data_IF_033128073319
#
_entry.id   IF_033128073319
#
_cell.length_a   1.000
_cell.length_b   1.000
_cell.length_c   1.000
_cell.angle_alpha   90.00
_cell.angle_beta   90.00
_cell.angle_gamma   90.00
#
_symmetry.space_group_name_H-M   'P 1'
#
loop_
_entity.id
_entity.type
_entity.pdbx_description
1 polymer ?
#
# COMPACT_ATOMS: atom_id res chain seq x y z
N UNK A 1 -3.69 18.93 -3.22
CA UNK A 1 -4.46 18.82 -2.74
C UNK A 1 -5.64 18.26 -2.27
N UNK A 2 -5.95 17.91 -0.76
CA UNK A 2 -7.31 17.17 -0.59
C UNK A 2 -8.36 18.06 -1.05
N UNK A 3 -9.30 17.13 -2.25
CA UNK A 3 -10.38 18.15 -2.69
C UNK A 3 -11.01 17.10 -1.87
N UNK A 4 -12.60 17.60 -0.80
CA UNK A 4 -13.24 18.09 -0.39
C UNK A 4 -14.45 18.44 -0.81
N UNK A 5 -15.37 17.77 -1.32
CA UNK A 5 -16.69 17.94 -2.33
C UNK A 5 -17.86 17.56 -1.45
N UNK A 6 -18.59 18.55 -0.66
CA UNK A 6 -19.77 17.83 -0.07
C UNK A 6 -21.15 17.86 -0.92
N UNK A 7 -20.42 18.09 -2.07
CA UNK A 7 -21.71 17.18 -3.31
C UNK A 7 -21.15 15.73 -3.44
N UNK A 8 -22.51 14.71 -3.79
CA UNK A 8 -22.03 13.63 -3.63
C UNK A 8 -21.29 13.31 -5.17
N UNK A 9 -20.45 13.44 -5.41
CA UNK A 9 -19.38 13.33 -6.79
C UNK A 9 -18.76 11.91 -6.45
N UNK A 10 -19.38 11.00 -7.23
CA UNK A 10 -19.14 9.85 -7.35
C UNK A 10 -20.49 9.11 -7.27
N UNK A 11 -21.34 9.24 -7.37
CA UNK A 11 -22.47 8.49 -7.84
C UNK A 11 -23.47 8.74 -8.65
N UNK A 12 -24.08 7.99 -9.74
CA UNK A 12 -24.10 8.45 -10.55
C UNK A 12 -26.05 8.71 -9.88
N UNK A 13 -26.59 9.35 -10.86
CA UNK A 13 -27.92 10.42 -10.51
C UNK A 13 -28.81 8.87 -10.56
N UNK A 14 -28.98 7.98 -11.10
CA UNK A 14 -29.79 6.92 -11.37
C UNK A 14 -29.55 6.04 -9.52
N UNK A 15 -28.10 6.01 -9.71
CA UNK A 15 -27.83 4.93 -7.71
C UNK A 15 -28.78 6.27 -6.96
N UNK A 16 -28.44 7.17 -6.67
CA UNK A 16 -28.93 8.42 -5.67
C UNK A 16 -30.32 7.48 -5.39
N UNK A 17 -31.60 7.24 -5.96
CA UNK A 17 -32.92 6.24 -6.00
C UNK A 17 -33.16 5.27 -6.39
N UNK A 18 -32.10 4.26 -6.98
CA UNK A 18 -32.20 3.00 -6.43
C UNK A 18 -30.93 2.13 -5.99
N UNK A 19 -30.92 0.93 -5.52
CA UNK A 19 -30.20 0.50 -4.66
C UNK A 19 -29.05 0.16 -5.66
N UNK A 20 -27.69 -0.13 -6.09
CA UNK A 20 -27.22 -0.98 -6.91
C UNK A 20 -27.02 -1.87 -6.62
N UNK A 21 -27.27 -3.65 -7.47
CA UNK A 21 -27.14 -4.65 -6.82
C UNK A 21 -25.82 -5.13 -7.43
N UNK A 22 -24.75 -5.22 -5.97
CA UNK A 22 -22.95 -4.89 -6.55
C UNK A 22 -23.11 -6.58 -7.40
N UNK A 23 -23.85 -7.73 -7.21
CA UNK A 23 -23.16 -8.89 -7.78
C UNK A 23 -23.42 -8.86 -9.25
N UNK A 24 -24.35 -8.12 -9.79
CA UNK A 24 -25.48 -7.96 -11.24
C UNK A 24 -24.25 -6.52 -11.63
N UNK A 25 -24.44 -5.84 -11.06
CA UNK A 25 -23.41 -4.53 -12.25
C UNK A 25 -22.73 -4.26 -12.38
N UNK A 26 -22.70 -3.79 -13.97
CA UNK A 26 -21.66 -3.85 -14.52
C UNK A 26 -20.76 -2.01 -14.51
N UNK A 27 -19.62 -2.09 -15.21
CA UNK A 27 -18.52 -0.37 -14.67
C UNK A 27 -19.13 0.68 -14.46
N UNK A 28 -20.38 0.91 -15.39
CA UNK A 28 -21.10 1.57 -15.84
C UNK A 28 -22.15 2.08 -14.72
N UNK A 29 -22.97 1.28 -13.87
CA UNK A 29 -23.61 1.30 -13.16
C UNK A 29 -23.36 1.58 -11.68
N UNK A 30 -21.83 1.14 -11.37
CA UNK A 30 -21.18 1.56 -10.00
C UNK A 30 -20.81 3.01 -10.04
N UNK A 31 -20.47 3.84 -11.03
CA UNK A 31 -19.66 4.54 -10.67
C UNK A 31 -19.93 5.59 -12.26
N UNK A 32 -20.95 6.53 -12.23
CA UNK A 32 -20.61 7.24 -13.53
C UNK A 32 -19.94 8.03 -14.31
N UNK A 33 -19.08 8.19 -13.11
CA UNK A 33 -17.91 9.08 -13.83
C UNK A 33 -16.47 8.76 -13.62
N UNK A 34 -16.60 7.34 -12.88
CA UNK A 34 -14.75 6.93 -11.97
C UNK A 34 -14.47 5.27 -12.77
N UNK A 35 -13.74 5.41 -13.38
CA UNK A 35 -13.30 4.02 -13.74
C UNK A 35 -13.23 3.46 -14.38
N UNK A 36 -13.89 3.86 -15.75
CA UNK A 36 -13.24 2.95 -17.35
C UNK A 36 -12.61 2.46 -17.27
N UNK A 37 -12.04 1.74 -18.76
CA UNK A 37 -10.61 1.02 -18.76
C UNK A 37 -9.53 2.00 -18.77
N UNK A 38 -9.53 2.87 -18.52
CA UNK A 38 -8.27 4.14 -18.87
C UNK A 38 -8.52 5.17 -17.64
N UNK A 39 -8.29 5.13 -16.43
CA UNK A 39 -7.88 6.24 -15.80
C UNK A 39 -6.50 6.88 -16.26
N UNK A 40 -7.16 7.75 -16.89
CA UNK A 40 -5.51 8.39 -17.14
C UNK A 40 -5.04 9.09 -15.95
N UNK A 41 -3.50 8.80 -16.27
CA UNK A 41 -2.96 9.56 -15.21
C UNK A 41 -3.54 10.77 -14.73
N UNK A 42 -2.96 11.04 -13.55
CA UNK A 42 -3.58 12.06 -12.41
C UNK A 42 -3.65 11.93 -11.01
N UNK A 43 -4.45 12.63 -10.36
CA UNK A 43 -4.35 12.79 -8.88
C UNK A 43 -5.71 11.82 -8.55
N UNK A 44 -5.03 10.18 -7.44
CA UNK A 44 -6.12 9.44 -7.26
C UNK A 44 -6.90 9.97 -6.46
N UNK A 45 -8.81 9.60 -7.17
CA UNK A 45 -9.59 10.19 -5.47
C UNK A 45 -9.56 8.97 -4.53
N UNK A 46 -9.61 9.53 -2.90
CA UNK A 46 -9.88 8.89 -2.31
C UNK A 46 -11.14 8.97 -1.88
N UNK A 47 -11.91 7.62 -1.67
CA UNK A 47 -13.51 7.31 -1.47
C UNK A 47 -13.77 7.68 -0.13
N UNK A 48 -14.32 8.23 0.97
CA UNK A 48 -14.34 8.43 2.15
C UNK A 48 -16.13 7.53 2.18
N UNK A 49 -16.09 6.58 2.14
CA UNK A 49 -17.56 6.06 2.41
C UNK A 49 -17.63 5.79 3.43
N UNK A 50 -18.99 5.56 4.23
CA UNK A 50 -19.77 4.97 5.48
C UNK A 50 -19.71 3.86 5.81
N UNK A 51 -18.04 2.98 5.00
CA UNK A 51 -18.49 0.93 5.10
C UNK A 51 -16.95 0.69 6.37
N UNK A 52 -17.38 -0.02 6.87
CA UNK A 52 -16.54 -0.91 7.88
C UNK A 52 -14.56 -0.63 7.30
N UNK A 53 -15.06 -0.85 6.04
CA UNK A 53 -13.41 -0.60 5.61
C UNK A 53 -12.60 0.60 5.88
N UNK A 54 -13.50 1.56 6.09
CA UNK A 54 -12.76 3.14 6.52
C UNK A 54 -12.09 2.86 7.74
N UNK A 55 -12.93 1.89 8.91
CA UNK A 55 -12.16 1.67 10.26
C UNK A 55 -10.53 1.39 9.76
N UNK A 56 -10.79 -0.33 9.15
CA UNK A 56 -9.55 -0.64 8.74
C UNK A 56 -8.00 0.60 8.36
N UNK A 57 -8.64 1.24 7.30
CA UNK A 57 -7.64 2.11 6.76
C UNK A 57 -7.63 3.06 7.57
N UNK A 58 -8.53 3.58 8.47
CA UNK A 58 -7.87 4.63 9.66
C UNK A 58 -7.06 3.51 10.67
N UNK A 59 -7.37 2.55 10.76
CA UNK A 59 -6.49 2.11 12.07
C UNK A 59 -5.03 1.55 11.26
N UNK A 60 -4.58 1.63 9.91
CA UNK A 60 -3.69 1.27 9.05
C UNK A 60 -2.63 3.11 9.15
N UNK A 61 -3.71 3.51 8.67
CA UNK A 61 -2.98 4.93 8.72
C UNK A 61 -2.31 5.34 10.24
N UNK A 62 -3.26 5.66 11.23
CA UNK A 62 -2.59 5.61 12.31
C UNK A 62 -1.78 4.99 13.14
N UNK A 63 -1.45 3.56 12.75
CA UNK A 63 -0.72 2.66 13.06
C UNK A 63 0.79 3.42 12.42
N UNK A 64 0.72 3.41 11.50
CA UNK A 64 2.19 3.94 10.65
C UNK A 64 2.46 5.05 10.85
N UNK A 65 1.42 6.18 11.54
CA UNK A 65 1.71 7.14 11.62
C UNK A 65 2.16 7.42 12.97
N UNK A 66 2.13 6.48 14.09
CA UNK A 66 2.73 6.09 15.25
C UNK A 66 4.59 5.57 15.12
N UNK A 67 4.26 4.63 14.17
CA UNK A 67 5.93 4.43 13.98
C UNK A 67 6.26 5.74 13.64
N UNK A 68 5.89 6.56 12.81
CA UNK A 68 6.84 7.49 11.96
C UNK A 68 7.54 8.26 12.84
N UNK A 69 6.55 8.68 14.13
CA UNK A 69 6.36 9.91 15.00
C UNK A 69 7.33 8.82 15.97
N UNK A 70 7.37 7.88 16.57
CA UNK A 70 8.17 7.24 17.17
C UNK A 70 9.63 7.28 16.29
N UNK A 71 9.69 6.97 15.58
CA UNK A 71 11.20 7.09 14.51
C UNK A 71 11.76 8.67 14.43
N UNK A 72 10.93 9.54 14.10
CA UNK A 72 11.61 10.93 14.47
C UNK A 72 11.79 11.39 15.71
N UNK A 73 11.11 11.34 16.69
CA UNK A 73 11.52 11.42 17.98
C UNK A 73 12.85 11.04 18.31
N UNK A 74 13.08 9.68 18.19
CA UNK A 74 14.61 8.98 18.31
C UNK A 74 15.55 9.93 17.64
N UNK A 75 15.44 10.07 16.12
CA UNK A 75 16.06 10.78 14.90
C UNK A 75 16.52 12.45 15.64
N UNK A 76 15.73 13.25 16.54
CA UNK A 76 15.26 14.33 16.24
C UNK A 76 16.08 15.02 18.00
N UNK A 77 15.30 13.90 18.80
CA UNK A 77 15.60 14.34 20.44
C UNK A 77 16.88 13.75 20.95
N UNK A 78 16.89 12.33 20.56
CA UNK A 78 18.30 10.77 21.52
C UNK A 78 19.48 11.70 20.02
N UNK A 79 19.11 12.34 19.20
CA UNK A 79 20.56 12.36 17.93
C UNK A 79 20.86 11.39 17.17
N UNK A 80 20.15 10.49 17.26
CA UNK A 80 20.50 9.17 16.84
C UNK A 80 20.94 9.12 15.25
N UNK A 81 21.56 9.62 14.85
CA UNK A 81 21.90 10.19 13.28
C UNK A 81 21.79 8.88 12.93
N UNK A 82 22.43 7.42 13.28
CA UNK A 82 23.08 6.37 12.69
C UNK A 82 21.60 5.62 11.91
N UNK A 83 20.33 6.42 13.07
CA UNK A 83 18.73 5.84 11.90
C UNK A 83 18.77 6.23 10.44
N UNK A 84 19.11 7.19 10.37
CA UNK A 84 19.03 7.85 9.06
C UNK A 84 19.28 6.89 7.83
N UNK A 85 20.04 5.48 8.43
CA UNK A 85 20.11 4.49 7.57
C UNK A 85 18.73 3.52 7.51
N UNK A 86 18.02 4.11 8.00
CA UNK A 86 16.80 3.42 8.18
C UNK A 86 15.84 3.82 7.21
N UNK A 87 16.08 5.11 6.74
CA UNK A 87 15.07 6.01 5.72
C UNK A 87 14.23 5.05 4.33
N UNK A 88 15.77 4.74 4.46
CA UNK A 88 15.21 3.65 2.63
C UNK A 88 14.00 2.66 3.16
N UNK A 89 14.28 2.04 4.17
CA UNK A 89 13.44 0.68 4.88
C UNK A 89 11.83 1.54 5.00
N UNK A 90 11.67 2.62 6.06
CA UNK A 90 11.32 3.99 6.42
C UNK A 90 10.05 4.00 4.76
N UNK A 91 10.75 4.30 3.91
CA UNK A 91 9.75 4.68 2.46
C UNK A 91 9.08 4.04 2.04
N UNK A 92 10.00 2.49 2.07
CA UNK A 92 9.33 1.25 1.58
C UNK A 92 8.19 0.80 2.66
N UNK A 93 7.97 0.58 3.42
CA UNK A 93 6.85 0.71 4.41
C UNK A 93 5.45 1.42 3.96
N UNK A 94 6.21 3.03 3.75
CA UNK A 94 5.14 3.51 3.64
C UNK A 94 4.58 3.66 2.37
N UNK A 95 5.45 3.47 1.32
CA UNK A 95 4.61 2.64 -0.11
C UNK A 95 3.77 1.98 0.16
N UNK A 96 4.41 0.61 0.92
CA UNK A 96 3.50 -0.75 0.95
C UNK A 96 2.39 -0.23 2.02
N UNK A 97 2.10 0.57 2.73
CA UNK A 97 0.84 0.74 3.02
C UNK A 97 0.14 1.32 2.41
N UNK A 98 0.46 2.64 1.52
CA UNK A 98 -0.29 3.24 0.95
C UNK A 98 -0.88 2.09 -0.11
N UNK A 99 -0.12 1.31 -0.74
CA UNK A 99 -0.48 0.41 -1.86
C UNK A 99 -1.74 -0.49 -0.92
N UNK A 100 -1.49 -0.99 -0.17
CA UNK A 100 -2.93 -1.39 0.60
C UNK A 100 -3.71 -1.05 1.07
N UNK A 101 -3.89 0.20 1.37
CA UNK A 101 -4.92 1.45 1.45
C UNK A 101 -5.35 1.35 -0.03
N UNK A 102 -4.95 2.04 -0.90
CA UNK A 102 -5.43 1.81 -2.39
C UNK A 102 -6.24 0.91 -2.78
N UNK A 103 -5.22 -0.32 -2.58
CA UNK A 103 -6.65 -2.11 -2.70
C UNK A 103 -7.59 -2.29 -2.00
N UNK A 104 -7.39 -1.83 -0.73
CA UNK A 104 -8.74 -2.19 -0.04
C UNK A 104 -10.06 -0.81 -0.55
N UNK A 105 -9.17 0.20 -0.31
CA UNK A 105 -10.24 1.70 -1.02
C UNK A 105 -11.13 1.44 -2.63
N UNK A 106 -10.36 0.54 -3.50
CA UNK A 106 -10.62 0.32 -4.62
C UNK A 106 -11.20 -1.10 -4.60
N UNK A 107 -11.45 -2.05 -3.85
CA UNK A 107 -12.02 -3.42 -4.00
C UNK A 107 -11.30 -4.43 -4.39
N UNK A 108 -10.16 -4.48 -4.40
CA UNK A 108 -9.26 -5.35 -5.31
C UNK A 108 -8.81 -6.05 -4.21
N UNK A 109 -9.83 -7.18 -3.42
CA UNK A 109 -9.30 -8.15 -2.46
C UNK A 109 -8.48 -9.43 -2.66
N UNK A 110 -8.80 -9.84 -3.62
CA UNK A 110 -8.88 -11.35 -4.52
C UNK A 110 -6.95 -10.87 -5.32
N UNK A 111 -6.98 -10.03 -5.84
CA UNK A 111 -5.77 -10.21 -6.84
C UNK A 111 -4.44 -9.91 -5.79
N UNK A 112 -4.34 -8.50 -5.92
CA UNK A 112 -3.18 -8.15 -5.34
C UNK A 112 -2.62 -7.64 -3.86
N UNK A 113 -3.80 -7.45 -2.90
CA UNK A 113 -4.69 -7.49 -1.74
C UNK A 113 -2.66 -8.36 -1.32
N UNK A 114 -3.70 -10.10 -1.41
CA UNK A 114 -2.96 -10.82 -0.14
C UNK A 114 -1.65 -10.82 -0.46
N UNK A 115 -0.94 -10.45 -1.46
CA UNK A 115 0.53 -10.59 -1.67
C UNK A 115 1.29 -9.10 -0.88
N UNK A 116 0.29 -8.15 -1.23
CA UNK A 116 0.71 -6.91 -0.43
C UNK A 116 0.76 -6.95 0.89
N UNK A 117 -0.34 -7.23 1.51
CA UNK A 117 -0.51 -7.79 2.86
C UNK A 117 0.90 -8.36 3.18
N UNK A 118 1.26 -9.50 2.63
CA UNK A 118 2.70 -10.46 3.48
C UNK A 118 3.80 -9.63 2.58
N UNK A 119 4.11 -8.59 1.78
CA UNK A 119 4.77 -8.12 1.69
C UNK A 119 5.40 -6.84 2.86
N UNK A 120 3.95 -6.51 3.07
CA UNK A 120 4.30 -5.08 3.79
C UNK A 120 4.70 -5.71 5.49
N UNK A 121 4.38 -6.54 5.70
CA UNK A 121 4.06 -7.78 6.95
C UNK A 121 5.80 -7.77 7.06
N UNK A 122 6.08 -8.52 5.95
CA UNK A 122 7.76 -9.15 6.14
C UNK A 122 8.81 -8.05 5.68
N UNK A 123 8.36 -6.98 5.40
CA UNK A 123 8.99 -5.88 5.64
C UNK A 123 9.27 -5.19 6.77
N UNK A 124 7.88 -4.71 7.50
CA UNK A 124 8.02 -4.37 8.93
C UNK A 124 8.64 -5.24 10.17
N UNK A 125 8.72 -6.71 9.51
CA UNK A 125 9.62 -7.42 10.20
C UNK A 125 11.33 -7.27 10.46
N UNK A 126 11.57 -7.43 9.00
CA UNK A 126 13.04 -6.87 7.92
C UNK A 126 13.56 -5.51 8.97
N UNK A 127 12.56 -4.66 8.92
CA UNK A 127 12.80 -3.00 9.74
C UNK A 127 12.92 -3.00 11.05
N UNK A 128 12.38 -3.80 11.90
CA UNK A 128 11.72 -3.97 13.35
C UNK A 128 13.35 -4.52 13.38
N UNK A 129 14.14 -5.63 13.28
CA UNK A 129 15.15 -6.52 13.51
C UNK A 129 16.47 -5.53 13.18
N UNK A 130 16.38 -4.62 12.11
CA UNK A 130 17.06 -3.77 11.68
C UNK A 130 17.09 -2.96 12.62
N UNK A 131 16.02 -2.00 13.03
CA UNK A 131 16.21 -1.13 14.26
C UNK A 131 16.24 -1.61 15.85
N UNK A 132 16.07 -2.44 15.53
CA UNK A 132 16.65 -2.99 16.91
C UNK A 132 18.15 -2.91 17.12
N UNK A 133 19.10 -3.28 15.94
CA UNK A 133 20.29 -3.53 16.20
C UNK A 133 20.52 -2.30 16.25
N UNK A 134 20.43 -0.98 15.13
CA UNK A 134 21.02 -0.17 15.53
C UNK A 134 20.91 0.88 17.09
N UNK A 135 19.42 0.41 17.60
CA UNK A 135 19.12 0.86 18.64
C UNK A 135 19.22 0.44 20.26
N UNK A 136 18.93 -0.96 20.11
CA UNK A 136 19.73 -2.15 21.39
C UNK A 136 21.01 -2.05 21.43
N UNK A 137 21.80 -2.65 20.79
CA UNK A 137 23.03 -3.07 20.32
C UNK A 137 24.06 -1.93 20.27
N UNK A 138 24.02 -0.82 19.75
CA UNK A 138 24.66 0.12 19.13
C UNK A 138 26.26 -0.51 18.08
N UNK A 139 25.61 -1.45 17.86
CA UNK A 139 26.50 -3.23 17.39
C UNK A 139 26.64 -2.75 15.57
N UNK A 140 27.73 -1.73 15.41
CA UNK A 140 28.02 -1.86 13.85
C UNK A 140 27.83 -2.84 13.50
N UNK A 141 28.20 -4.07 14.33
CA UNK A 141 28.27 -5.63 13.51
C UNK A 141 27.03 -6.26 13.70
N UNK A 142 26.22 -6.49 12.48
CA UNK A 142 24.85 -6.88 11.90
C UNK A 142 25.35 -8.44 12.26
N UNK A 143 24.52 -9.03 12.87
CA UNK A 143 24.69 -10.73 12.79
C UNK A 143 24.05 -11.55 11.55
N UNK A 144 25.23 -12.28 11.10
CA UNK A 144 25.12 -13.40 9.86
C UNK A 144 23.28 -13.61 9.44
N UNK A 145 23.27 -14.45 10.30
CA UNK A 145 21.88 -14.90 10.35
C UNK A 145 20.71 -14.10 9.71
N UNK A 146 20.49 -12.77 10.34
CA UNK A 146 19.61 -11.39 9.52
C UNK A 146 19.72 -11.08 8.65
N UNK A 147 21.30 -11.17 7.92
CA UNK A 147 21.85 -11.11 6.25
C UNK A 147 20.79 -12.10 5.40
N UNK A 148 21.16 -13.36 6.07
CA UNK A 148 20.72 -14.88 5.15
C UNK A 148 19.14 -14.47 5.26
N UNK A 149 17.88 -14.04 6.42
CA UNK A 149 16.96 -13.96 6.54
C UNK A 149 16.43 -12.76 5.55
N UNK A 150 17.30 -11.30 5.62
CA UNK A 150 16.93 -10.33 4.24
C UNK A 150 17.11 -11.03 3.29
N UNK A 151 17.63 -11.73 2.43
CA UNK A 151 17.81 -12.24 1.49
C UNK A 151 16.84 -13.49 1.43
N UNK A 152 16.43 -13.83 2.06
CA UNK A 152 15.41 -15.28 1.74
C UNK A 152 14.42 -14.05 1.41
N UNK A 153 13.82 -12.84 2.14
CA UNK A 153 12.65 -12.28 2.56
C UNK A 153 12.43 -11.64 0.93
N UNK A 154 13.90 -10.63 0.88
CA UNK A 154 13.48 -10.17 -0.94
C UNK A 154 13.76 -11.36 -1.34
N UNK A 155 14.13 -12.46 -1.96
CA UNK A 155 14.07 -13.37 -3.24
C UNK A 155 12.24 -13.99 -2.95
N UNK A 156 12.24 -14.54 -1.78
CA UNK A 156 10.53 -14.42 -1.93
C UNK A 156 9.53 -13.27 -2.17
N UNK A 157 9.70 -12.46 -1.55
CA UNK A 157 8.96 -10.99 -3.18
C UNK A 157 9.65 -10.95 -4.18
N UNK A 158 10.83 -11.36 -4.76
CA UNK A 158 11.07 -10.98 -6.03
C UNK A 158 10.51 -12.04 -6.43
N UNK A 159 10.43 -13.63 -6.48
CA UNK A 159 9.48 -14.63 -6.68
C UNK A 159 7.73 -14.30 -6.86
N UNK A 160 7.28 -13.27 -5.66
CA UNK A 160 5.82 -13.55 -5.70
C UNK A 160 6.00 -12.13 -6.87
N UNK A 161 6.35 -11.17 -7.14
CA UNK A 161 6.26 -9.98 -7.70
C UNK A 161 6.30 -10.90 -9.22
N UNK A 162 7.39 -11.54 -9.50
CA UNK A 162 7.39 -11.97 -10.96
C UNK A 162 5.83 -13.00 -11.01
N UNK A 163 5.33 -13.95 -10.50
CA UNK A 163 4.51 -14.67 -10.07
C UNK A 163 2.87 -13.98 -10.48
N UNK A 164 3.24 -12.88 -9.72
CA UNK A 164 1.59 -11.66 -10.35
C UNK A 164 1.82 -10.95 -11.73
N UNK A 165 3.35 -11.21 -12.22
CA UNK A 165 3.04 -10.64 -13.41
C UNK A 165 2.11 -11.30 -14.56
N UNK A 166 1.59 -10.58 -15.17
CA UNK A 166 0.35 -11.02 -15.76
C UNK A 166 1.13 -11.45 -17.70
N UNK A 167 2.19 -11.94 -17.86
CA UNK A 167 3.06 -12.52 -19.16
C UNK A 167 2.17 -11.91 -20.21
N UNK A 168 0.98 -12.62 -20.00
CA UNK A 168 0.13 -12.73 -21.67
C UNK A 168 -0.30 -11.22 -21.58
N UNK A 169 -0.29 -10.40 -20.60
CA UNK A 169 -1.24 -9.25 -20.87
C UNK A 169 0.15 -8.18 -21.42
N UNK A 170 0.84 -8.46 -20.64
CA UNK A 170 2.22 -7.70 -20.97
C UNK A 170 2.86 -8.31 -22.87
N UNK A 171 2.73 -9.34 -22.96
CA UNK A 171 2.80 -10.32 -24.60
C UNK A 171 2.09 -9.82 -25.62
N UNK A 172 0.91 -9.21 -24.71
CA UNK A 172 -0.43 -8.72 -26.04
C UNK A 172 -0.24 -7.22 -26.34
N UNK A 173 0.28 -6.37 -24.99
CA UNK A 173 0.26 -5.31 -25.20
C UNK A 173 1.88 -4.76 -25.91
N UNK A 174 2.88 -5.34 -26.15
CA UNK A 174 3.75 -5.69 -27.24
C UNK A 174 3.64 -5.95 -28.62
N UNK A 175 2.47 -6.56 -28.66
CA UNK A 175 2.57 -7.13 -30.21
C UNK A 175 1.26 -5.95 -30.93
N UNK A 176 0.39 -5.26 -29.83
CA UNK A 176 -0.54 -4.45 -30.06
C UNK A 176 -0.05 -3.00 -30.52
N UNK A 177 1.61 -3.14 -29.92
CA UNK A 177 2.36 -1.58 -30.30
C UNK A 177 2.69 -1.83 -31.55
N UNK A 178 3.10 -2.95 -32.37
CA UNK A 178 3.78 -3.24 -33.50
C UNK A 178 2.84 -2.68 -34.73
#
# INVERSE_FOLDING_TARGET
GLVTSTQISGYHLQNVYFSVDKNSCTCDCWDGFFRGKYGRGGYKIFYFNYEKQIIILLCILIFYSELLRQYLLKILFRKQFILLLLIPSVYSNFYGAWTIINYINDGDYYRMLKSQIYFSFTELIATYIFYQCLIIKNKIQIPTWFIYLLFIISFLHIILAVGELNFDEIKRNIVDNK
#
